data_IF_782811005312
#
_entry.id   IF_782811005312
#
_cell.length_a   1.000
_cell.length_b   1.000
_cell.length_c   1.000
_cell.angle_alpha   90.00
_cell.angle_beta   90.00
_cell.angle_gamma   90.00
#
_symmetry.space_group_name_H-M   'P 1'
#
loop_
_entity.id
_entity.type
_entity.pdbx_description
1 polymer ?
#
# COMPACT_ATOMS: atom_id res chain seq x y z
N UNK A 1 21.57 -17.87 -29.87
CA UNK A 1 20.54 -17.56 -30.70
C UNK A 1 19.28 -16.98 -30.43
N UNK A 2 19.05 -15.73 -30.30
CA UNK A 2 18.06 -15.01 -29.41
C UNK A 2 16.69 -15.26 -29.18
N UNK A 3 16.00 -15.10 -28.27
CA UNK A 3 14.76 -15.12 -27.78
C UNK A 3 13.78 -14.15 -27.10
N UNK A 4 14.29 -12.82 -27.60
CA UNK A 4 13.26 -11.79 -26.87
C UNK A 4 11.61 -11.97 -26.89
N UNK A 5 11.32 -12.16 -25.87
CA UNK A 5 9.75 -11.86 -25.01
C UNK A 5 9.14 -11.00 -25.04
N UNK A 6 8.42 -10.28 -26.05
CA UNK A 6 7.38 -9.33 -26.00
C UNK A 6 6.78 -9.04 -24.83
N UNK A 7 6.81 -7.85 -24.44
CA UNK A 7 5.94 -7.30 -23.53
C UNK A 7 4.64 -6.97 -24.03
N UNK A 8 3.50 -6.82 -23.71
CA UNK A 8 2.14 -6.63 -23.69
C UNK A 8 2.08 -5.02 -23.37
N UNK A 9 1.92 -4.43 -24.55
CA UNK A 9 1.66 -2.46 -23.46
C UNK A 9 -0.28 -2.83 -23.94
N UNK A 10 -0.50 -3.24 -22.52
CA UNK A 10 -2.03 -3.05 -22.57
C UNK A 10 -2.54 -1.40 -22.84
N UNK A 11 -2.89 -0.68 -23.84
CA UNK A 11 -3.14 0.78 -23.57
C UNK A 11 -4.75 0.73 -22.92
N UNK A 12 -5.24 0.52 -22.28
CA UNK A 12 -6.31 0.60 -21.46
C UNK A 12 -7.03 2.32 -21.70
N UNK A 13 -7.95 2.59 -22.69
CA UNK A 13 -8.67 3.71 -22.14
C UNK A 13 -9.63 3.72 -21.51
N UNK A 14 -9.79 4.22 -20.55
CA UNK A 14 -10.73 4.31 -19.58
C UNK A 14 -11.48 5.36 -20.22
N UNK A 15 -12.66 5.47 -20.12
CA UNK A 15 -13.90 6.44 -20.79
C UNK A 15 -14.01 6.96 -19.40
N UNK A 16 -13.82 8.45 -19.20
CA UNK A 16 -14.69 9.08 -17.83
C UNK A 16 -15.83 9.53 -17.56
N UNK A 17 -16.37 8.64 -17.05
CA UNK A 17 -17.71 9.35 -16.64
C UNK A 17 -17.26 10.31 -14.83
N UNK A 18 -17.81 10.92 -15.77
CA UNK A 18 -17.78 12.07 -14.91
C UNK A 18 -18.87 12.03 -13.98
N UNK A 19 -19.13 11.89 -12.57
CA UNK A 19 -19.90 12.00 -11.74
C UNK A 19 -19.55 12.94 -10.97
N UNK A 20 -20.16 13.79 -11.19
CA UNK A 20 -20.69 14.73 -10.48
C UNK A 20 -21.12 15.01 -8.47
N UNK A 21 -20.31 14.81 -7.96
CA UNK A 21 -20.69 14.56 -6.78
C UNK A 21 -21.64 15.85 -6.28
N UNK A 22 -22.35 15.85 -6.35
CA UNK A 22 -23.60 16.78 -5.73
C UNK A 22 -23.53 16.83 -3.74
N UNK A 23 -22.56 17.83 -3.68
CA UNK A 23 -22.10 17.59 -2.74
C UNK A 23 -23.01 17.33 -1.67
N UNK A 24 -22.74 16.76 -1.02
CA UNK A 24 -23.96 16.00 0.24
C UNK A 24 -24.25 17.15 1.27
N UNK A 25 -25.17 17.72 1.42
CA UNK A 25 -26.00 18.82 2.53
C UNK A 25 -25.16 18.14 3.87
N UNK A 26 -24.55 18.92 4.76
CA UNK A 26 -24.11 18.66 5.92
C UNK A 26 -25.60 18.95 6.81
N UNK A 27 -25.94 18.09 7.44
CA UNK A 27 -26.83 18.39 8.53
C UNK A 27 -26.49 19.13 9.71
N UNK A 28 -27.26 19.72 10.46
CA UNK A 28 -26.55 20.92 11.18
C UNK A 28 -26.63 20.06 12.35
N UNK A 29 -25.72 20.67 13.43
CA UNK A 29 -24.74 19.42 14.45
C UNK A 29 -25.36 19.90 15.56
N UNK A 30 -26.59 19.50 15.73
CA UNK A 30 -27.16 18.49 17.14
C UNK A 30 -25.88 18.00 17.90
N UNK A 31 -25.53 18.89 19.00
CA UNK A 31 -24.49 18.19 20.15
C UNK A 31 -23.71 17.09 20.29
N UNK A 32 -22.86 16.21 19.74
CA UNK A 32 -22.77 15.26 19.60
C UNK A 32 -21.73 15.21 21.14
N UNK A 33 -21.89 14.25 21.82
CA UNK A 33 -21.12 13.74 23.28
C UNK A 33 -19.59 13.66 22.52
N UNK A 34 -19.18 13.64 23.38
CA UNK A 34 -17.61 13.54 23.48
C UNK A 34 -17.90 12.12 22.59
N UNK A 35 -16.77 11.34 21.44
CA UNK A 35 -16.84 9.77 21.56
C UNK A 35 -16.02 9.49 22.69
N UNK A 36 -16.15 8.33 23.22
CA UNK A 36 -15.11 7.82 24.07
C UNK A 36 -14.22 7.42 23.48
N UNK A 37 -12.99 7.84 24.71
CA UNK A 37 -11.32 7.88 23.85
C UNK A 37 -11.29 6.23 23.27
N UNK A 38 -11.06 6.22 21.96
CA UNK A 38 -11.27 5.47 20.92
C UNK A 38 -9.54 4.96 21.00
N UNK A 39 -9.04 3.65 22.00
CA UNK A 39 -7.86 3.45 22.02
C UNK A 39 -7.01 2.41 20.69
N UNK A 40 -6.15 3.01 19.78
CA UNK A 40 -5.42 2.96 18.91
C UNK A 40 -4.60 2.15 19.02
N UNK A 41 -3.90 1.77 17.84
CA UNK A 41 -2.55 0.55 18.02
C UNK A 41 -1.92 1.28 18.41
N UNK A 42 -1.79 2.75 18.45
CA UNK A 42 0.03 3.64 18.66
C UNK A 42 -0.90 3.84 20.48
N UNK A 43 -1.88 3.47 21.03
CA UNK A 43 -1.98 3.93 22.52
C UNK A 43 -1.79 2.55 22.93
N UNK A 44 -2.01 1.20 22.32
CA UNK A 44 -1.39 -0.36 22.90
C UNK A 44 0.09 -0.72 22.66
N UNK A 45 0.74 0.00 21.57
CA UNK A 45 1.88 -0.05 21.43
C UNK A 45 2.88 0.75 22.52
N UNK A 46 2.42 2.07 22.94
CA UNK A 46 2.99 3.03 23.57
C UNK A 46 2.43 2.40 25.33
N UNK A 47 1.62 1.99 25.76
CA UNK A 47 1.22 1.09 26.78
C UNK A 47 1.91 0.25 26.93
N UNK A 48 2.67 -0.69 25.72
CA UNK A 48 3.35 -2.02 26.02
C UNK A 48 4.68 -1.50 26.04
N UNK A 49 5.28 -0.26 25.95
CA UNK A 49 6.57 0.53 25.68
C UNK A 49 6.70 1.50 27.00
N UNK A 50 5.41 1.68 27.75
CA UNK A 50 5.95 2.67 29.42
C UNK A 50 6.32 3.77 29.02
N UNK A 51 5.48 4.57 27.21
CA UNK A 51 5.88 5.46 27.44
C UNK A 51 4.50 6.07 27.45
N UNK A 52 4.48 7.33 28.34
CA UNK A 52 3.00 7.94 28.50
C UNK A 52 2.97 9.29 27.81
N UNK A 53 1.86 8.98 26.72
CA UNK A 53 1.59 9.92 25.56
C UNK A 53 1.07 11.02 26.17
N UNK A 54 2.02 12.25 25.88
CA UNK A 54 1.29 13.45 26.49
C UNK A 54 0.68 13.77 25.11
N UNK A 55 -0.50 13.36 25.12
CA UNK A 55 -1.79 14.43 24.23
C UNK A 55 -1.33 15.88 23.89
N UNK A 56 -0.63 16.40 23.23
CA UNK A 56 -1.14 17.57 22.90
C UNK A 56 -1.71 17.42 21.65
N UNK A 57 -3.26 18.11 21.74
CA UNK A 57 -4.12 18.13 21.05
C UNK A 57 -3.61 19.35 19.86
N UNK A 58 -2.67 19.53 19.67
CA UNK A 58 -2.12 20.40 18.37
C UNK A 58 -2.93 19.86 17.48
N UNK A 59 -3.98 20.64 16.37
CA UNK A 59 -4.16 20.13 15.37
C UNK A 59 -3.34 19.47 14.26
N UNK A 60 -2.95 18.79 13.77
CA UNK A 60 -1.88 18.43 12.59
C UNK A 60 -1.28 19.75 12.39
N UNK A 61 0.15 20.14 13.06
CA UNK A 61 0.65 21.34 12.21
C UNK A 61 1.35 20.72 11.15
N UNK A 62 1.36 22.18 9.91
CA UNK A 62 2.16 22.00 8.93
C UNK A 62 3.32 20.85 9.07
N UNK A 63 3.78 20.41 9.94
CA UNK A 63 5.05 19.50 10.18
C UNK A 63 4.71 18.82 10.75
N UNK A 64 3.78 18.06 11.25
CA UNK A 64 3.80 16.75 12.01
C UNK A 64 4.01 15.27 11.35
N UNK A 65 4.53 14.65 11.10
CA UNK A 65 4.62 13.44 10.83
C UNK A 65 4.41 12.23 11.24
N UNK A 66 3.54 11.48 11.09
CA UNK A 66 2.79 10.73 12.15
C UNK A 66 3.69 8.90 11.32
N UNK A 67 4.52 8.75 12.28
CA UNK A 67 4.97 6.98 11.68
C UNK A 67 4.82 5.85 12.85
N UNK A 68 3.46 4.77 12.30
CA UNK A 68 3.98 3.70 12.74
C UNK A 68 4.61 2.76 12.23
N UNK A 69 5.19 1.87 13.33
CA UNK A 69 6.06 0.53 13.09
C UNK A 69 5.52 -0.15 13.89
N UNK A 70 5.21 -1.27 13.51
CA UNK A 70 4.85 -2.55 14.45
C UNK A 70 5.23 -3.85 13.56
N UNK A 71 5.39 -4.98 14.65
CA UNK A 71 5.93 -6.88 14.13
C UNK A 71 4.28 -7.42 13.74
N UNK A 72 4.65 -7.37 12.18
CA UNK A 72 4.21 -8.49 12.21
C UNK A 72 3.41 -10.08 11.93
N UNK A 73 2.82 -10.82 12.38
CA UNK A 73 3.29 -12.25 12.46
C UNK A 73 1.66 -12.44 11.76
N UNK A 74 1.62 -13.66 11.23
CA UNK A 74 0.27 -14.67 10.69
C UNK A 74 0.76 -16.01 10.16
N UNK A 75 -0.02 -16.82 10.05
CA UNK A 75 -0.04 -17.72 9.06
C UNK A 75 -1.02 -18.52 7.91
N UNK A 76 -0.43 -18.67 7.00
CA UNK A 76 -0.94 -19.35 5.70
C UNK A 76 -0.63 -20.84 5.52
N UNK A 77 -1.15 -21.57 4.85
CA UNK A 77 -1.35 -22.71 4.47
C UNK A 77 -0.05 -22.93 3.15
N UNK A 78 0.53 -21.58 2.51
CA UNK A 78 1.03 -21.51 1.83
C UNK A 78 2.11 -21.10 2.16
N UNK A 79 2.24 -20.19 2.95
CA UNK A 79 4.18 -19.76 3.20
C UNK A 79 3.71 -20.39 5.16
N UNK A 80 3.47 -21.27 5.80
CA UNK A 80 3.71 -21.67 6.99
C UNK A 80 3.18 -20.48 7.96
N UNK A 81 4.08 -20.74 9.11
CA UNK A 81 4.10 -19.28 10.09
C UNK A 81 4.86 -18.29 9.52
N UNK A 82 4.75 -17.01 9.40
CA UNK A 82 5.14 -16.09 8.87
C UNK A 82 5.59 -14.74 10.05
N UNK A 83 6.48 -14.07 9.88
CA UNK A 83 6.61 -12.73 10.68
C UNK A 83 7.51 -11.99 9.94
N UNK A 84 7.71 -10.60 10.41
CA UNK A 84 7.89 -9.65 9.76
C UNK A 84 7.40 -7.86 10.28
N UNK A 85 7.96 -7.21 10.03
CA UNK A 85 7.45 -6.02 10.00
C UNK A 85 6.45 -4.79 9.12
N UNK A 86 5.63 -4.25 9.39
CA UNK A 86 5.38 -3.08 8.88
C UNK A 86 5.03 -1.77 9.20
N UNK A 87 5.41 -0.73 8.31
CA UNK A 87 5.29 0.59 8.38
C UNK A 87 4.05 1.15 7.65
N UNK A 88 3.70 2.39 8.27
CA UNK A 88 3.12 3.27 7.61
C UNK A 88 3.09 4.99 8.64
N UNK A 89 3.83 5.95 7.41
CA UNK A 89 3.66 7.36 7.46
C UNK A 89 2.56 8.19 6.75
N UNK A 90 1.99 9.03 7.70
CA UNK A 90 1.20 9.54 6.86
C UNK A 90 1.89 11.47 7.39
N UNK A 91 2.22 12.01 6.23
CA UNK A 91 2.38 13.61 6.83
C UNK A 91 2.04 14.69 5.25
N UNK A 92 1.86 16.11 6.04
CA UNK A 92 2.00 17.20 4.67
C UNK A 92 3.22 17.83 4.31
N UNK A 93 3.34 17.63 3.23
CA UNK A 93 4.65 17.93 2.18
C UNK A 93 4.77 19.78 1.44
N UNK A 94 3.27 20.47 2.17
CA UNK A 94 3.22 21.74 2.25
C UNK A 94 2.58 22.19 3.10
N UNK A 95 1.51 23.03 2.87
CA UNK A 95 0.66 24.14 3.70
C UNK A 95 -0.56 23.01 4.29
N UNK A 96 -1.12 22.50 5.23
CA UNK A 96 -1.90 21.42 5.21
C UNK A 96 -3.43 22.52 4.88
N UNK A 97 -3.71 23.31 4.63
CA UNK A 97 -4.90 24.06 4.13
C UNK A 97 -4.82 23.87 3.09
N UNK A 98 -3.36 24.21 2.17
CA UNK A 98 -3.69 23.77 0.54
C UNK A 98 -2.97 22.57 -0.05
N UNK A 99 -2.32 21.21 0.90
CA UNK A 99 -1.75 20.35 0.77
C UNK A 99 -2.24 19.16 1.14
N UNK A 100 -2.86 18.06 0.23
CA UNK A 100 -3.51 16.80 0.99
C UNK A 100 -2.60 16.30 1.11
N UNK A 101 -3.08 15.13 2.74
CA UNK A 101 -2.26 14.58 3.24
C UNK A 101 -1.57 13.64 2.34
N UNK A 102 -0.31 13.35 2.44
CA UNK A 102 0.84 12.02 1.69
C UNK A 102 0.77 11.06 3.04
N UNK A 103 1.13 9.82 2.36
CA UNK A 103 1.30 8.78 2.83
C UNK A 103 2.44 7.59 2.45
N UNK A 104 3.01 7.20 3.30
CA UNK A 104 4.05 5.89 2.67
C UNK A 104 3.81 4.99 3.64
N UNK A 105 3.60 3.91 3.02
CA UNK A 105 2.75 2.41 3.66
C UNK A 105 4.04 1.18 3.15
N UNK A 106 4.43 0.23 3.84
CA UNK A 106 5.54 -1.04 3.59
C UNK A 106 5.11 -1.72 4.72
N UNK A 107 5.69 -3.36 4.10
CA UNK A 107 6.39 -4.29 4.86
C UNK A 107 7.41 -5.51 4.63
N UNK A 108 8.07 -5.85 4.85
CA UNK A 108 8.94 -6.79 4.95
C UNK A 108 8.38 -7.98 5.66
N UNK A 109 8.18 -9.10 5.21
CA UNK A 109 8.00 -10.66 5.94
C UNK A 109 8.61 -11.49 5.18
N UNK A 110 8.72 -12.65 5.98
CA UNK A 110 9.56 -14.02 6.45
C UNK A 110 8.83 -14.72 6.45
N UNK A 111 8.55 -16.20 5.96
CA UNK A 111 7.93 -17.27 6.20
C UNK A 111 8.88 -18.41 6.82
N UNK A 112 8.33 -19.18 7.42
CA UNK A 112 8.91 -20.30 7.73
C UNK A 112 9.04 -21.72 6.83
N UNK A 113 8.15 -21.06 5.60
CA UNK A 113 8.88 -22.09 3.87
C UNK A 113 10.17 -21.57 3.33
N UNK A 114 10.81 -20.74 4.06
CA UNK A 114 11.89 -19.48 3.45
C UNK A 114 11.56 -18.67 2.11
N UNK A 115 9.88 -18.32 2.42
CA UNK A 115 9.31 -16.97 1.16
C UNK A 115 9.91 -15.80 1.77
N UNK A 116 10.49 -14.72 1.38
CA UNK A 116 10.93 -12.97 1.40
C UNK A 116 9.78 -12.23 0.61
N UNK A 117 9.13 -11.52 1.05
CA UNK A 117 7.77 -10.71 0.61
C UNK A 117 8.54 -9.11 0.85
N UNK A 118 8.92 -8.17 0.20
CA UNK A 118 9.03 -6.66 0.29
C UNK A 118 7.77 -6.14 -0.31
N UNK A 119 6.73 -5.14 0.44
CA UNK A 119 6.57 -4.35 -0.18
C UNK A 119 6.21 -2.98 0.16
N UNK A 120 5.86 -2.09 -0.89
CA UNK A 120 6.33 -0.36 -0.40
C UNK A 120 4.87 -0.03 -1.26
N UNK A 121 4.24 0.64 -0.81
CA UNK A 121 3.51 1.46 -1.65
C UNK A 121 3.25 3.13 -1.11
N UNK A 122 3.10 4.15 -2.04
CA UNK A 122 4.01 5.48 -2.20
C UNK A 122 2.12 6.33 -2.76
N UNK A 123 1.96 7.58 -1.88
CA UNK A 123 0.95 8.30 -2.45
C UNK A 123 1.18 9.83 -1.76
N UNK A 124 1.76 10.19 -2.66
CA UNK A 124 2.65 11.81 -1.90
C UNK A 124 2.44 12.95 -3.22
N UNK A 125 1.76 13.84 -2.06
CA UNK A 125 1.11 14.85 -2.80
C UNK A 125 2.52 15.68 -2.28
N UNK A 126 3.02 16.53 -3.20
CA UNK A 126 3.91 18.09 -3.05
C UNK A 126 2.81 19.10 -2.70
N UNK A 127 3.56 20.66 -1.98
CA UNK A 127 3.31 21.27 -1.64
C UNK A 127 2.45 22.48 -2.95
N UNK A 128 1.02 22.97 -2.27
CA UNK A 128 -0.05 23.08 -3.17
C UNK A 128 -0.61 22.18 -4.06
N UNK A 129 -0.67 20.45 -3.56
CA UNK A 129 -1.15 19.96 -4.87
C UNK A 129 -0.39 19.55 -5.91
N UNK A 130 0.64 20.38 -6.15
CA UNK A 130 1.35 20.60 -7.38
C UNK A 130 1.11 19.44 -8.26
N UNK A 131 1.90 18.16 -7.35
CA UNK A 131 1.84 17.34 -7.84
C UNK A 131 1.61 15.94 -7.36
N UNK A 132 0.93 14.62 -7.66
CA UNK A 132 1.04 13.69 -7.12
C UNK A 132 1.52 12.53 -7.50
N UNK A 133 2.15 11.52 -6.68
CA UNK A 133 2.88 11.11 -6.99
C UNK A 133 2.53 9.47 -6.21
N UNK A 134 2.43 8.56 -7.09
CA UNK A 134 1.65 7.28 -6.59
C UNK A 134 2.71 6.07 -6.92
N UNK A 135 2.78 5.03 -6.47
CA UNK A 135 3.62 4.02 -6.41
C UNK A 135 3.43 2.24 -6.12
N UNK A 136 3.51 1.74 -6.52
CA UNK A 136 3.24 0.31 -6.00
C UNK A 136 4.53 -0.55 -6.12
N UNK A 137 5.34 -1.04 -4.89
CA UNK A 137 6.65 -1.60 -5.55
C UNK A 137 6.69 -2.89 -4.83
N UNK A 138 7.09 -3.82 -5.31
CA UNK A 138 6.79 -5.20 -4.84
C UNK A 138 7.91 -6.18 -4.73
N UNK A 139 8.59 -7.19 -4.49
CA UNK A 139 9.05 -7.64 -4.44
C UNK A 139 9.06 -9.07 -4.02
N UNK A 140 9.16 -10.51 -4.02
CA UNK A 140 8.52 -11.33 -3.54
C UNK A 140 9.41 -12.54 -4.62
N UNK A 141 10.33 -13.02 -2.84
CA UNK A 141 11.18 -14.79 -3.55
C UNK A 141 10.24 -15.76 -2.86
N UNK A 142 9.25 -16.06 -3.88
CA UNK A 142 7.89 -17.13 -2.91
C UNK A 142 7.77 -18.65 -3.87
N UNK A 143 6.90 -19.45 -3.26
CA UNK A 143 6.67 -20.53 -3.32
C UNK A 143 5.23 -20.74 -3.67
N UNK A 144 4.53 -21.46 -4.79
CA UNK A 144 3.48 -22.12 -4.44
C UNK A 144 2.78 -22.68 -4.62
N UNK A 145 2.50 -24.30 -3.95
CA UNK A 145 1.93 -25.53 -4.79
C UNK A 145 1.42 -25.19 -5.98
N UNK A 146 1.34 -25.54 -7.11
CA UNK A 146 0.42 -25.62 -8.28
C UNK A 146 0.24 -27.42 -8.36
N UNK A 147 -1.28 -27.55 -9.29
CA UNK A 147 -1.58 -28.89 -9.15
C UNK A 147 -1.88 -29.07 -10.61
N UNK A 148 -2.01 -30.19 -10.69
CA UNK A 148 -2.27 -30.84 -12.76
C UNK A 148 -3.30 -30.65 -13.17
N UNK A 149 -3.55 -29.80 -14.25
CA UNK A 149 -4.83 -29.67 -14.74
C UNK A 149 -5.60 -30.91 -15.27
N UNK A 150 -6.47 -31.42 -15.42
CA UNK A 150 -7.09 -33.00 -15.25
C UNK A 150 -8.06 -33.23 -13.99
N UNK A 151 -8.90 -34.19 -14.94
CA UNK A 151 -9.78 -34.62 -13.99
C UNK A 151 -9.55 -35.66 -13.15
N UNK A 152 -8.19 -36.37 -13.18
CA UNK A 152 -7.72 -37.22 -12.25
C UNK A 152 -6.83 -36.73 -11.25
N UNK A 153 -6.73 -35.72 -11.41
CA UNK A 153 -5.22 -34.71 -10.52
C UNK A 153 -5.46 -35.12 -9.08
N UNK A 154 -4.63 -35.95 -8.40
CA UNK A 154 -4.84 -36.71 -7.26
C UNK A 154 -4.27 -35.27 -6.18
N UNK A 155 -4.87 -34.70 -4.58
CA UNK A 155 -4.16 -34.15 -3.82
C UNK A 155 -2.49 -33.90 -4.00
N UNK A 156 -2.12 -35.43 -4.03
CA UNK A 156 -0.69 -35.57 -3.85
C UNK A 156 0.23 -35.05 -5.21
N UNK A 157 -0.48 -34.55 -6.23
CA UNK A 157 0.61 -34.52 -7.11
C UNK A 157 0.61 -32.97 -7.46
N UNK A 158 1.12 -32.65 -5.99
CA UNK A 158 1.26 -31.23 -5.81
C UNK A 158 3.09 -30.78 -5.99
N UNK A 159 2.85 -29.82 -7.39
CA UNK A 159 4.34 -29.28 -7.95
C UNK A 159 4.51 -28.18 -7.22
N UNK A 160 5.58 -28.07 -6.07
CA UNK A 160 5.77 -26.99 -5.63
C UNK A 160 7.02 -25.86 -6.74
N UNK A 161 6.24 -24.87 -7.40
CA UNK A 161 6.50 -23.73 -8.77
C UNK A 161 7.12 -22.81 -7.30
N UNK A 162 8.78 -22.28 -8.10
CA UNK A 162 9.46 -21.81 -7.48
C UNK A 162 9.25 -20.18 -8.23
N UNK A 163 9.01 -18.89 -7.43
CA UNK A 163 9.32 -17.86 -8.53
C UNK A 163 9.99 -16.70 -7.99
N UNK A 164 10.76 -15.51 -8.69
CA UNK A 164 11.09 -14.83 -8.17
C UNK A 164 9.84 -13.59 -8.63
N UNK A 165 9.67 -12.29 -7.56
CA UNK A 165 8.53 -11.50 -8.46
C UNK A 165 9.01 -10.17 -7.93
N UNK A 166 9.11 -9.56 -8.92
CA UNK A 166 9.76 -7.87 -9.40
C UNK A 166 8.28 -6.82 -9.64
N UNK A 167 7.98 -6.20 -9.03
CA UNK A 167 6.84 -5.25 -9.27
C UNK A 167 7.49 -3.99 -9.24
N UNK A 168 7.70 -2.84 -10.12
CA UNK A 168 7.49 -1.45 -9.98
C UNK A 168 6.83 -0.54 -10.56
N UNK A 169 5.60 -0.19 -10.07
CA UNK A 169 4.57 0.90 -10.56
C UNK A 169 4.77 2.20 -9.96
N UNK A 170 5.17 2.71 -11.23
CA UNK A 170 5.51 4.57 -10.50
C UNK A 170 4.86 5.75 -11.23
N UNK A 171 3.68 6.65 -11.20
CA UNK A 171 2.87 7.27 -11.52
C UNK A 171 3.11 8.75 -11.02
N UNK A 172 3.36 9.81 -11.75
CA UNK A 172 3.12 10.89 -11.56
C UNK A 172 2.41 11.55 -12.09
N UNK A 173 1.63 12.57 -11.35
CA UNK A 173 0.32 13.33 -12.03
C UNK A 173 0.83 14.81 -11.86
N UNK A 174 0.84 15.95 -12.70
CA UNK A 174 0.58 16.90 -12.51
C UNK A 174 -1.09 17.45 -12.36
N UNK A 175 -1.30 18.24 -11.44
CA UNK A 175 -2.38 19.01 -11.17
C UNK A 175 -2.33 20.43 -12.41
N UNK A 176 -3.58 19.98 -13.21
CA UNK A 176 -3.77 21.21 -14.56
C UNK A 176 -5.17 22.12 -13.52
N UNK A 177 -6.18 21.75 -13.11
CA UNK A 177 -7.30 22.49 -12.63
C UNK A 177 -7.82 21.66 -11.20
N UNK A 178 -7.48 22.87 -9.83
CA UNK A 178 -8.49 21.96 -9.24
C UNK A 178 -9.54 20.63 -9.30
N UNK A 179 -9.13 19.56 -8.36
CA UNK A 179 -9.62 18.19 -9.19
C UNK A 179 -9.75 17.38 -10.32
N UNK A 180 -8.66 18.07 -10.70
CA UNK A 180 -8.09 17.46 -12.11
C UNK A 180 -6.64 16.82 -12.31
N UNK A 181 -6.09 15.91 -12.30
CA UNK A 181 -4.46 15.87 -12.05
C UNK A 181 -3.97 14.84 -13.82
N UNK A 182 -3.17 15.08 -14.17
CA UNK A 182 -2.86 14.73 -15.72
C UNK A 182 -1.27 14.08 -15.66
N UNK A 183 -1.31 12.63 -15.85
CA UNK A 183 -0.14 12.02 -15.50
C UNK A 183 0.70 11.07 -16.13
N UNK A 184 1.56 10.51 -16.00
CA UNK A 184 2.32 9.38 -16.55
C UNK A 184 3.12 8.51 -16.22
N UNK A 185 2.87 7.44 -15.89
CA UNK A 185 3.35 6.18 -14.91
C UNK A 185 4.35 5.29 -16.04
N UNK A 186 4.78 4.51 -15.04
CA UNK A 186 6.37 3.25 -15.73
C UNK A 186 5.70 2.11 -14.93
N UNK A 187 4.74 1.15 -15.46
CA UNK A 187 4.73 0.33 -14.71
C UNK A 187 5.56 -1.11 -15.21
N UNK A 188 6.33 -1.83 -14.67
CA UNK A 188 7.59 -2.74 -14.62
C UNK A 188 7.10 -3.97 -13.72
N UNK A 189 6.98 -5.38 -14.54
CA UNK A 189 6.32 -6.09 -13.77
C UNK A 189 6.72 -7.46 -14.63
N UNK A 190 8.13 -8.20 -13.67
CA UNK A 190 8.81 -9.26 -14.26
C UNK A 190 8.61 -10.89 -12.85
N UNK A 191 8.67 -11.64 -13.98
CA UNK A 191 8.65 -12.72 -12.90
C UNK A 191 10.05 -13.65 -13.68
N UNK A 192 10.79 -14.00 -12.66
CA UNK A 192 12.30 -15.00 -13.01
C UNK A 192 12.39 -16.29 -12.25
N UNK A 193 12.88 -17.22 -12.71
CA UNK A 193 13.45 -18.76 -12.21
C UNK A 193 12.50 -19.42 -11.83
N UNK A 194 11.37 -19.17 -12.21
CA UNK A 194 10.31 -20.37 -12.11
C UNK A 194 10.48 -21.61 -12.81
N UNK A 195 10.72 -22.56 -11.36
CA UNK A 195 11.03 -24.16 -11.43
C UNK A 195 9.58 -24.52 -10.85
#
# INVERSE_FOLDING_TARGET
MRRFRFTFCTLAVLAALAVSAAAQDRPEAGASADPPAAMDVGDLWHKVRRQEFTSNDDPLGANKRYLVFAPSIGSKPSTGLNGGFSWNTAFFSGDPDSTHISSLNGGLKFSQKKQTMLGVKLAVFTDDDRWFIQGDNRMSWTSQNTYDLGGGALATSAENLKFDFFRLYETAYRNITPGLFVGAGLNFNTHSNVQ
#
